data_IF_700765320087
#
_entry.id   IF_700765320087
#
_cell.length_a   1.000
_cell.length_b   1.000
_cell.length_c   1.000
_cell.angle_alpha   90.00
_cell.angle_beta   90.00
_cell.angle_gamma   90.00
#
_symmetry.space_group_name_H-M   'P 1'
#
loop_
_entity.id
_entity.type
_entity.pdbx_description
1 polymer ?
#
# COMPACT_ATOMS: atom_id res chain seq x y z
N UNK A 1 1.20 28.94 5.09
CA UNK A 1 1.02 27.95 3.58
C UNK A 1 -0.06 27.88 3.58
N UNK A 2 -1.12 28.12 3.15
CA UNK A 2 -2.92 27.56 3.74
C UNK A 2 -3.09 26.47 3.61
N UNK A 3 -4.32 26.05 4.56
CA UNK A 3 -4.86 25.14 4.92
C UNK A 3 -5.45 24.28 4.30
N UNK A 4 -5.91 24.77 2.94
CA UNK A 4 -6.55 23.82 1.84
C UNK A 4 -5.31 23.87 0.63
N UNK A 5 -3.91 24.24 0.43
CA UNK A 5 -3.19 23.48 -0.52
C UNK A 5 -2.22 22.32 0.48
N UNK A 6 -2.64 22.50 1.64
CA UNK A 6 -2.45 21.09 2.81
C UNK A 6 -2.94 20.08 2.20
N UNK A 7 -4.76 20.17 2.93
CA UNK A 7 -5.60 19.43 2.27
C UNK A 7 -5.71 18.59 0.93
N UNK A 8 -5.14 19.43 -0.08
CA UNK A 8 -5.25 18.78 -1.55
C UNK A 8 -3.91 17.77 -1.60
N UNK A 9 -2.98 18.23 -1.31
CA UNK A 9 -1.70 17.50 -0.87
C UNK A 9 -2.15 16.14 -0.30
N UNK A 10 -2.73 15.73 1.21
CA UNK A 10 -3.53 14.77 1.90
C UNK A 10 -4.36 13.94 1.17
N UNK A 11 -5.35 14.68 0.03
CA UNK A 11 -6.35 14.47 -0.05
C UNK A 11 -5.60 13.28 -1.83
N UNK A 12 -4.37 13.95 -2.42
CA UNK A 12 -3.72 13.42 -3.47
C UNK A 12 -2.87 12.34 -2.85
N UNK A 13 -2.68 11.89 -1.55
CA UNK A 13 -1.52 10.70 -1.05
C UNK A 13 -2.50 10.01 -1.08
N UNK A 14 -3.71 10.06 -0.57
CA UNK A 14 -4.67 8.97 -0.41
C UNK A 14 -4.79 8.14 -1.68
N UNK A 15 -5.24 9.31 -2.39
CA UNK A 15 -5.56 8.88 -4.15
C UNK A 15 -4.83 7.95 -4.62
N UNK A 16 -3.81 8.55 -4.07
CA UNK A 16 -2.74 6.85 -4.88
C UNK A 16 -2.40 6.02 -4.14
N UNK A 17 -2.77 6.10 -2.55
CA UNK A 17 -2.64 4.67 -1.89
C UNK A 17 -4.07 4.19 -2.73
N UNK A 18 -4.89 4.31 -2.73
CA UNK A 18 -6.24 3.83 -3.31
C UNK A 18 -5.79 3.44 -4.69
N UNK A 19 -5.55 3.91 -5.87
CA UNK A 19 -4.84 3.57 -6.50
C UNK A 19 -4.21 2.29 -6.37
N UNK A 20 -2.91 2.36 -5.85
CA UNK A 20 -1.90 1.16 -5.59
C UNK A 20 -3.06 0.16 -4.82
N UNK A 21 -3.43 0.25 -4.08
CA UNK A 21 -4.91 -0.98 -3.74
C UNK A 21 -5.27 -1.51 -4.58
N UNK A 22 -6.18 -0.94 -5.76
CA UNK A 22 -6.66 -1.45 -6.53
C UNK A 22 -5.49 -2.14 -7.45
N UNK A 23 -4.90 -1.77 -7.75
CA UNK A 23 -3.90 -2.47 -8.85
C UNK A 23 -3.21 -3.63 -8.17
N UNK A 24 -3.12 -3.50 -7.20
CA UNK A 24 -2.71 -5.07 -5.91
C UNK A 24 -4.02 -6.48 -5.95
N UNK A 25 -5.08 -5.51 -5.97
CA UNK A 25 -6.36 -6.38 -5.81
C UNK A 25 -6.54 -7.05 -7.28
N UNK A 26 -6.08 -5.99 -8.26
CA UNK A 26 -6.19 -6.65 -9.73
C UNK A 26 -5.00 -7.71 -10.30
N UNK A 27 -4.23 -7.05 -10.18
CA UNK A 27 -2.73 -8.45 -9.86
C UNK A 27 -3.31 -9.62 -9.11
N UNK A 28 -3.84 -9.94 -8.04
CA UNK A 28 -4.10 -10.91 -7.39
C UNK A 28 -4.98 -11.57 -7.97
N UNK A 29 -6.53 -11.29 -8.13
CA UNK A 29 -7.46 -11.24 -9.29
C UNK A 29 -6.83 -12.29 -10.53
N UNK A 30 -6.39 -11.52 -10.98
CA UNK A 30 -5.66 -11.83 -12.84
C UNK A 30 -4.71 -13.18 -12.72
N UNK A 31 -3.57 -13.16 -11.55
CA UNK A 31 -2.89 -14.34 -11.26
C UNK A 31 -3.64 -15.25 -10.33
N UNK A 32 -4.64 -15.25 -9.54
CA UNK A 32 -5.56 -16.30 -8.90
C UNK A 32 -5.18 -17.60 -9.02
N UNK A 33 -5.30 -17.77 -10.79
CA UNK A 33 -5.62 -19.71 -11.57
C UNK A 33 -3.50 -19.40 -11.55
N UNK A 34 -2.42 -18.49 -11.32
CA UNK A 34 -0.99 -19.45 -11.55
C UNK A 34 -0.83 -20.03 -10.45
N UNK A 35 -0.49 -21.16 -10.54
CA UNK A 35 0.32 -22.01 -9.60
C UNK A 35 1.73 -21.20 -8.87
N UNK A 36 1.94 -21.47 -8.15
CA UNK A 36 3.16 -20.74 -7.15
C UNK A 36 2.93 -18.86 -7.18
N UNK A 37 1.85 -18.46 -7.59
CA UNK A 37 1.98 -17.11 -7.34
C UNK A 37 0.87 -16.68 -6.12
N UNK A 38 2.02 -15.91 -5.42
CA UNK A 38 1.97 -15.36 -3.81
C UNK A 38 1.09 -14.20 -3.70
N UNK A 39 0.17 -13.57 -3.09
CA UNK A 39 -1.00 -13.23 -3.22
C UNK A 39 -0.18 -12.10 -2.44
N UNK A 40 -0.44 -10.70 -2.70
CA UNK A 40 0.21 -9.18 -2.46
C UNK A 40 -0.88 -8.58 -1.58
N UNK A 41 0.01 -7.97 -0.64
CA UNK A 41 -1.54 -6.95 0.18
C UNK A 41 -0.53 -5.72 0.31
N UNK A 42 -1.49 -4.49 0.09
CA UNK A 42 -0.88 -3.22 0.48
C UNK A 42 -1.37 -2.65 1.95
N UNK A 43 0.01 -2.67 2.25
CA UNK A 43 0.14 -1.55 4.27
C UNK A 43 0.62 0.02 3.35
N UNK A 44 -0.89 0.71 4.15
CA UNK A 44 -0.29 2.20 4.02
C UNK A 44 -0.31 2.59 5.24
N UNK A 45 1.00 3.71 5.50
CA UNK A 45 1.38 4.12 6.96
C UNK A 45 1.23 5.44 6.64
N UNK A 46 0.64 6.26 7.91
CA UNK A 46 0.69 7.67 7.96
C UNK A 46 1.70 8.37 7.51
N UNK A 47 2.12 9.16 6.61
CA UNK A 47 3.10 9.92 6.56
C UNK A 47 3.95 10.81 7.93
N UNK A 48 4.86 10.90 8.05
CA UNK A 48 5.94 11.45 9.77
C UNK A 48 4.96 12.32 9.58
N UNK A 49 4.39 12.64 10.71
CA UNK A 49 3.91 13.74 11.20
C UNK A 49 4.70 14.85 11.98
N UNK A 50 4.76 16.36 12.27
CA UNK A 50 5.71 16.61 13.51
C UNK A 50 4.59 17.11 14.47
N UNK A 51 5.10 16.41 15.84
CA UNK A 51 3.94 16.66 17.02
C UNK A 51 3.25 18.34 16.58
N UNK A 52 2.07 18.07 16.67
CA UNK A 52 1.16 19.58 16.86
C UNK A 52 1.13 20.08 15.49
N UNK A 53 0.98 19.03 14.48
CA UNK A 53 0.42 19.69 13.05
C UNK A 53 -0.42 18.95 12.94
N UNK A 54 -1.46 19.47 11.51
CA UNK A 54 -2.11 18.61 11.10
C UNK A 54 -1.61 17.64 10.23
N UNK A 55 -2.17 16.83 9.90
CA UNK A 55 -1.64 15.33 9.22
C UNK A 55 -1.26 15.60 8.10
N UNK A 56 0.13 14.70 7.11
CA UNK A 56 0.71 14.79 5.68
C UNK A 56 0.19 13.98 4.88
N UNK A 57 -0.70 13.16 5.42
CA UNK A 57 -1.79 12.30 5.01
C UNK A 57 -0.86 10.92 4.67
N UNK A 58 -1.37 10.13 3.66
CA UNK A 58 -0.62 8.81 3.63
C UNK A 58 0.64 8.37 2.87
N UNK A 59 1.61 7.95 3.85
CA UNK A 59 3.05 7.54 2.81
C UNK A 59 2.73 6.72 1.76
N UNK A 60 3.68 6.14 0.92
CA UNK A 60 3.86 5.40 -0.51
C UNK A 60 3.47 4.09 0.16
N UNK A 61 2.48 3.51 -0.23
CA UNK A 61 2.00 1.83 -0.17
C UNK A 61 3.35 1.41 -0.48
N UNK A 62 3.29 0.20 0.85
CA UNK A 62 4.01 -1.12 1.12
C UNK A 62 3.52 -2.31 0.88
N UNK A 63 3.68 -2.50 -0.62
CA UNK A 63 3.35 -3.87 -0.95
C UNK A 63 4.07 -4.91 -0.97
N UNK A 64 2.97 -5.94 0.61
CA UNK A 64 3.79 -7.36 0.95
C UNK A 64 3.31 -8.35 0.20
N UNK A 65 4.39 -9.48 -0.12
CA UNK A 65 3.69 -10.40 -0.59
C UNK A 65 3.57 -11.77 0.63
N UNK A 66 2.23 -12.21 0.32
CA UNK A 66 2.04 -13.65 1.16
C UNK A 66 3.15 -14.68 0.75
N UNK A 67 4.05 -14.90 0.90
CA UNK A 67 5.30 -15.82 0.14
C UNK A 67 4.82 -16.75 1.63
N UNK A 68 4.54 -17.71 1.27
CA UNK A 68 3.83 -19.19 2.19
C UNK A 68 5.51 -19.62 2.65
N UNK A 69 5.18 -19.15 4.33
CA UNK A 69 6.53 -19.65 4.80
C UNK A 69 7.39 -20.77 4.83
N UNK A 70 5.80 -21.83 4.53
CA UNK A 70 6.10 -23.40 4.36
C UNK A 70 6.71 -23.71 2.80
N UNK A 71 6.39 -23.27 1.61
CA UNK A 71 7.47 -22.90 0.75
C UNK A 71 8.45 -23.04 0.77
N UNK A 72 8.86 -21.98 1.46
CA UNK A 72 10.28 -21.57 1.70
C UNK A 72 11.19 -21.96 2.27
N UNK A 73 10.54 -22.83 3.09
CA UNK A 73 11.23 -23.83 4.50
C UNK A 73 11.29 -25.47 3.84
N UNK A 74 10.79 -25.74 2.34
CA UNK A 74 10.60 -26.97 1.89
C UNK A 74 12.16 -27.19 0.63
N UNK A 75 12.08 -25.51 0.07
CA UNK A 75 13.24 -25.56 -0.41
C UNK A 75 14.84 -25.25 0.14
N UNK A 76 14.57 -25.58 1.28
CA UNK A 76 16.30 -25.75 2.34
C UNK A 76 16.49 -26.87 3.03
#
# INVERSE_FOLDING_TARGET
>A
MSGLTGAINTALTGINAFDAGITTVSDNLTNAGTPGYAVESVNTQTAQDIPGQAGAGVGPAQISRAADGFAASVLR
#
